data_IF_993747458897
#
_entry.id   IF_993747458897
#
_cell.length_a   1.000
_cell.length_b   1.000
_cell.length_c   1.000
_cell.angle_alpha   90.00
_cell.angle_beta   90.00
_cell.angle_gamma   90.00
#
_symmetry.space_group_name_H-M   'P 1'
#
loop_
_entity.id
_entity.type
_entity.pdbx_description
1 polymer ?
#
# COMPACT_ATOMS: atom_id res chain seq x y z
N UNK A 1 1.09 30.05 32.12
CA UNK A 1 2.41 29.61 31.88
C UNK A 1 2.99 28.12 31.41
N UNK A 2 2.15 27.32 30.45
CA UNK A 2 2.70 26.17 29.71
C UNK A 2 1.91 26.51 28.49
N UNK A 3 1.71 27.17 27.77
CA UNK A 3 1.28 27.77 26.57
C UNK A 3 2.06 28.35 25.62
N UNK A 4 3.08 28.72 26.11
CA UNK A 4 4.26 29.69 25.57
C UNK A 4 5.64 29.20 25.11
N UNK A 5 5.93 27.66 25.89
CA UNK A 5 7.01 26.83 25.46
C UNK A 5 6.99 25.78 24.01
N UNK A 6 5.40 25.31 23.76
CA UNK A 6 4.97 24.50 22.65
C UNK A 6 5.45 25.24 21.04
N UNK A 7 5.85 26.35 21.18
CA UNK A 7 5.56 28.02 19.69
C UNK A 7 6.88 27.48 19.59
N UNK A 8 8.17 27.51 20.30
CA UNK A 8 9.85 27.36 20.30
C UNK A 8 10.08 26.42 19.38
N UNK A 9 9.42 25.19 19.47
CA UNK A 9 9.84 23.72 18.71
C UNK A 9 9.64 23.75 17.47
N UNK A 10 8.60 24.36 17.14
CA UNK A 10 7.96 23.95 15.76
C UNK A 10 8.89 24.67 14.59
N UNK A 11 9.91 25.54 15.01
CA UNK A 11 10.64 26.22 13.66
C UNK A 11 12.06 25.45 13.36
N UNK A 12 12.77 24.79 14.32
CA UNK A 12 14.08 24.58 14.24
C UNK A 12 13.73 22.75 13.40
N UNK A 13 12.74 22.13 13.61
CA UNK A 13 12.29 20.49 13.47
C UNK A 13 11.76 20.85 11.85
N UNK A 14 11.90 21.88 11.12
CA UNK A 14 11.24 22.10 9.45
C UNK A 14 12.87 21.64 9.02
N UNK A 15 13.90 21.71 9.10
CA UNK A 15 14.96 21.63 8.69
C UNK A 15 15.11 19.89 7.35
N UNK A 16 14.97 19.50 6.59
CA UNK A 16 15.63 18.65 5.70
C UNK A 16 15.94 17.69 6.04
N UNK A 17 14.80 17.05 5.83
CA UNK A 17 14.94 15.42 5.64
C UNK A 17 16.36 14.92 5.23
N UNK A 18 17.64 14.43 5.66
CA UNK A 18 18.47 14.28 4.93
C UNK A 18 18.16 13.36 3.91
N UNK A 19 18.48 12.96 2.79
CA UNK A 19 18.50 11.92 1.41
C UNK A 19 19.22 10.76 2.11
N UNK A 20 20.08 10.78 3.06
CA UNK A 20 21.29 9.99 3.18
C UNK A 20 21.25 9.30 4.62
N UNK A 21 20.22 8.72 4.89
CA UNK A 21 20.28 8.02 6.63
C UNK A 21 19.99 6.63 6.14
N UNK A 22 20.84 5.62 6.06
CA UNK A 22 20.47 4.55 5.89
C UNK A 22 18.79 4.16 7.00
N UNK A 23 18.20 4.21 6.63
CA UNK A 23 17.01 3.96 7.14
C UNK A 23 16.72 2.17 7.02
N UNK A 24 16.95 2.29 8.76
CA UNK A 24 16.91 0.23 8.40
C UNK A 24 15.19 -0.23 7.61
N UNK A 25 15.51 -0.39 6.68
CA UNK A 25 14.14 -1.11 5.77
C UNK A 25 13.26 -2.49 6.76
N UNK A 26 12.25 -2.17 6.66
CA UNK A 26 11.18 -3.36 7.46
C UNK A 26 11.53 -4.82 6.22
N UNK A 27 11.47 -4.41 5.10
CA UNK A 27 11.38 -5.29 3.60
C UNK A 27 12.83 -4.99 2.72
N UNK A 28 13.21 -6.45 2.52
CA UNK A 28 14.40 -6.24 1.88
C UNK A 28 13.93 -6.08 -0.15
N UNK A 29 12.61 -6.68 -0.18
CA UNK A 29 12.38 -6.52 -1.67
C UNK A 29 11.39 -4.91 -1.72
N UNK A 30 11.06 -4.21 -1.42
CA UNK A 30 10.11 -3.11 -1.44
C UNK A 30 10.73 -2.12 -0.12
N UNK A 31 10.86 -0.53 -0.73
CA UNK A 31 11.68 0.78 -0.67
C UNK A 31 9.99 1.69 -0.84
N UNK A 32 9.72 2.79 0.75
CA UNK A 32 9.40 3.68 0.48
C UNK A 32 10.28 5.06 -0.07
N UNK A 33 9.66 5.49 -0.98
CA UNK A 33 10.54 7.16 -1.54
C UNK A 33 9.63 8.20 -0.89
N UNK A 34 9.53 9.25 -0.26
CA UNK A 34 8.98 10.41 -0.38
C UNK A 34 9.73 11.64 -1.39
N UNK A 35 8.48 11.52 -2.28
CA UNK A 35 8.96 12.62 -3.13
C UNK A 35 8.36 13.98 -2.78
N UNK A 36 7.36 14.18 -1.87
CA UNK A 36 6.92 15.36 -1.33
C UNK A 36 6.70 15.10 -0.07
N UNK A 37 6.49 16.50 0.60
CA UNK A 37 6.22 16.45 2.43
C UNK A 37 5.09 17.65 2.14
N UNK A 38 4.68 17.37 3.45
CA UNK A 38 3.27 18.96 3.45
C UNK A 38 2.24 18.48 1.97
N UNK A 39 1.60 19.61 2.65
CA UNK A 39 -0.05 19.47 1.15
C UNK A 39 -0.23 20.84 1.82
N UNK A 40 -0.50 21.41 0.08
CA UNK A 40 -1.63 23.04 0.40
C UNK A 40 -3.03 22.81 -0.09
N UNK A 41 -3.50 21.73 0.14
CA UNK A 41 -4.92 21.36 0.09
C UNK A 41 -5.50 21.74 1.19
N UNK A 42 -6.51 22.93 1.48
CA UNK A 42 -7.42 23.01 2.59
C UNK A 42 -8.46 22.22 2.82
N UNK A 43 -8.17 20.89 2.75
CA UNK A 43 -9.72 20.29 3.13
C UNK A 43 -9.97 20.24 4.61
N UNK A 44 -11.40 20.67 4.74
CA UNK A 44 -11.98 21.18 5.82
C UNK A 44 -12.18 19.65 7.66
N UNK A 45 -11.55 18.66 7.31
CA UNK A 45 -11.62 17.86 7.48
C UNK A 45 -10.01 17.29 7.92
N UNK A 46 -9.10 18.01 7.49
CA UNK A 46 -7.91 17.35 7.42
C UNK A 46 -6.86 18.37 8.17
N UNK A 47 -5.60 17.92 9.06
CA UNK A 47 -5.13 18.45 9.86
C UNK A 47 -3.10 18.62 9.75
N UNK A 48 -3.12 18.04 8.24
CA UNK A 48 -1.62 17.15 7.68
C UNK A 48 -1.31 18.93 7.36
N UNK A 49 -1.98 20.02 7.25
CA UNK A 49 -1.11 21.32 6.51
C UNK A 49 -0.63 22.16 7.72
N UNK A 50 -1.11 21.39 9.36
CA UNK A 50 -0.57 22.30 10.32
C UNK A 50 0.31 21.60 10.33
N UNK A 51 0.13 20.04 10.97
CA UNK A 51 1.23 19.40 11.32
C UNK A 51 2.76 19.28 10.44
N UNK A 52 2.11 19.05 9.13
CA UNK A 52 3.48 19.01 8.41
C UNK A 52 4.04 20.43 7.12
N UNK A 53 3.42 21.37 7.49
CA UNK A 53 3.45 22.26 6.80
C UNK A 53 3.18 22.60 5.45
N UNK A 54 2.94 23.53 4.43
CA UNK A 54 3.33 23.79 2.92
C UNK A 54 4.28 22.46 2.02
N UNK A 55 3.12 22.27 1.18
CA UNK A 55 3.69 21.26 -0.16
C UNK A 55 5.49 21.40 -0.49
N UNK A 56 6.10 20.95 -0.14
CA UNK A 56 7.67 20.66 -0.61
C UNK A 56 7.93 19.57 -1.47
N UNK A 57 8.58 19.81 -2.70
CA UNK A 57 8.64 18.77 -3.89
C UNK A 57 10.67 18.48 -3.62
N UNK A 58 10.73 17.11 -3.68
CA UNK A 58 12.00 16.73 -3.40
C UNK A 58 12.75 17.24 -5.02
N UNK A 59 13.40 17.32 -5.44
CA UNK A 59 14.36 17.52 -6.70
C UNK A 59 14.21 16.38 -7.22
N UNK A 60 13.78 15.83 -8.90
CA UNK A 60 13.20 14.42 -9.77
C UNK A 60 14.96 13.75 -9.58
N UNK A 61 16.16 14.62 -9.60
CA UNK A 61 17.58 13.59 -9.35
C UNK A 61 17.82 12.76 -8.20
N UNK A 62 17.34 13.69 -7.29
CA UNK A 62 17.32 13.32 -5.30
C UNK A 62 16.48 11.92 -5.49
N UNK A 63 15.44 11.88 -5.81
CA UNK A 63 14.55 10.99 -5.71
C UNK A 63 15.12 9.57 -6.45
N UNK A 64 15.01 10.09 -7.82
CA UNK A 64 15.83 9.11 -8.63
C UNK A 64 17.16 8.36 -8.17
N UNK A 65 17.88 8.90 -7.52
CA UNK A 65 19.07 8.70 -6.97
C UNK A 65 18.69 7.66 -5.56
N UNK A 66 17.97 7.84 -4.79
CA UNK A 66 17.03 7.17 -3.99
C UNK A 66 16.36 5.77 -4.00
N UNK A 67 15.74 6.12 -5.59
CA UNK A 67 15.00 4.73 -6.10
C UNK A 67 16.68 3.50 -6.61
N UNK A 68 17.66 4.58 -7.37
CA UNK A 68 18.79 3.53 -7.58
C UNK A 68 19.13 3.06 -6.58
N UNK A 69 19.54 3.52 -5.90
CA UNK A 69 20.22 3.56 -3.97
C UNK A 69 19.34 2.21 -3.16
N UNK A 70 18.49 2.20 -3.48
CA UNK A 70 17.03 0.91 -2.99
C UNK A 70 17.05 -0.16 -3.52
N UNK A 71 17.50 -0.13 -5.47
CA UNK A 71 17.59 -1.04 -6.46
C UNK A 71 18.81 -1.15 -6.45
N UNK A 72 19.96 -1.11 -5.71
CA UNK A 72 21.27 -1.24 -5.78
C UNK A 72 21.19 -2.32 -4.53
N UNK A 73 20.73 -1.86 -3.25
CA UNK A 73 20.52 -2.94 -2.37
C UNK A 73 19.70 -4.17 -2.30
N UNK A 74 18.95 -4.41 -3.56
CA UNK A 74 18.11 -5.53 -3.31
C UNK A 74 16.29 -4.98 -3.63
N UNK A 75 16.34 -3.85 -3.43
CA UNK A 75 14.52 -3.64 -3.90
C UNK A 75 14.28 -3.75 -5.14
N UNK A 76 13.73 -4.36 -5.70
CA UNK A 76 12.41 -4.46 -6.82
C UNK A 76 11.31 -3.85 -6.80
N UNK A 77 10.41 -3.31 -5.65
CA UNK A 77 9.33 -2.54 -5.53
C UNK A 77 9.72 -1.46 -4.98
N UNK A 78 9.14 0.13 -5.36
CA UNK A 78 8.96 1.26 -4.70
C UNK A 78 7.77 1.80 -4.59
N UNK A 79 7.69 2.54 -3.63
CA UNK A 79 6.12 2.83 -3.85
C UNK A 79 6.64 5.03 -3.47
N UNK A 80 6.30 5.32 -4.20
CA UNK A 80 6.53 6.56 -4.28
C UNK A 80 5.33 7.66 -3.18
N UNK A 81 5.93 8.09 -2.08
CA UNK A 81 4.98 9.07 -1.97
C UNK A 81 5.05 10.33 -1.20
N UNK A 82 3.69 11.05 -1.49
CA UNK A 82 3.16 12.05 -1.00
C UNK A 82 1.87 12.41 -0.07
N UNK A 83 1.29 13.29 -0.23
CA UNK A 83 0.38 13.59 0.34
C UNK A 83 -0.79 14.11 -0.33
N UNK A 84 -0.06 14.46 -1.93
CA UNK A 84 -0.97 14.60 -3.20
C UNK A 84 0.20 14.66 -4.09
N UNK A 85 0.24 13.56 -4.40
CA UNK A 85 1.66 13.12 -5.13
C UNK A 85 1.97 13.53 -6.54
N UNK A 86 0.54 13.73 -7.08
CA UNK A 86 0.39 13.79 -8.35
C UNK A 86 0.04 15.98 -8.76
N UNK A 87 0.60 16.72 -7.69
CA UNK A 87 0.79 18.04 -7.65
C UNK A 87 2.52 17.78 -7.94
N UNK A 88 3.38 17.32 -7.47
CA UNK A 88 4.37 16.48 -7.55
C UNK A 88 5.47 17.93 -8.99
N UNK A 89 5.61 18.51 -8.42
CA UNK A 89 6.78 19.34 -9.73
C UNK A 89 6.33 20.72 -9.53
N UNK A 90 4.91 21.15 -9.26
CA UNK A 90 4.62 22.34 -9.36
C UNK A 90 5.44 23.49 -8.40
N UNK A 91 5.66 23.00 -7.43
CA UNK A 91 6.66 24.27 -7.06
C UNK A 91 7.64 24.51 -7.48
N UNK A 92 8.32 23.79 -8.27
CA UNK A 92 9.44 24.28 -9.67
C UNK A 92 8.68 24.34 -11.14
N UNK A 93 7.69 24.70 -10.98
CA UNK A 93 6.88 24.89 -12.08
C UNK A 93 6.33 23.91 -13.18
N UNK A 94 6.57 22.89 -13.01
CA UNK A 94 6.73 21.77 -14.05
C UNK A 94 5.29 20.76 -13.77
N UNK A 95 4.17 21.28 -14.08
CA UNK A 95 2.40 20.06 -13.67
C UNK A 95 3.08 19.12 -14.61
N UNK A 96 3.99 18.81 -15.02
CA UNK A 96 4.01 17.20 -16.07
C UNK A 96 4.90 16.06 -15.00
N UNK A 97 5.90 17.00 -14.19
CA UNK A 97 6.86 16.20 -13.50
C UNK A 97 6.71 14.93 -12.70
N UNK A 98 5.53 14.57 -12.05
CA UNK A 98 5.03 13.06 -11.68
C UNK A 98 5.16 12.44 -12.65
N UNK A 99 4.07 12.51 -13.87
CA UNK A 99 4.40 12.07 -14.93
C UNK A 99 5.54 11.53 -15.62
N UNK A 100 6.59 12.42 -15.89
CA UNK A 100 8.12 12.31 -16.35
C UNK A 100 8.65 11.58 -15.13
N UNK A 101 8.37 11.77 -13.61
CA UNK A 101 9.25 10.97 -12.76
C UNK A 101 8.78 9.66 -12.75
N UNK A 102 7.62 9.05 -12.81
CA UNK A 102 6.94 7.60 -13.31
C UNK A 102 7.72 6.86 -14.61
N UNK A 103 7.73 7.97 -15.28
CA UNK A 103 8.61 7.60 -17.04
C UNK A 103 9.94 6.81 -16.59
N UNK A 104 10.68 8.37 -15.79
CA UNK A 104 11.79 7.91 -15.35
C UNK A 104 12.13 6.80 -14.74
N UNK A 105 11.18 6.44 -13.62
CA UNK A 105 11.50 5.37 -12.67
C UNK A 105 11.84 3.95 -13.71
N UNK A 106 10.59 4.48 -14.96
CA UNK A 106 10.80 3.21 -15.69
C UNK A 106 11.56 2.54 -16.76
N UNK A 107 12.85 3.51 -16.06
CA UNK A 107 14.28 2.83 -16.87
C UNK A 107 15.13 2.84 -16.04
N UNK A 108 15.04 2.35 -14.69
CA UNK A 108 16.02 2.12 -13.74
C UNK A 108 16.02 0.32 -13.98
N UNK A 109 17.46 -0.20 -14.29
CA UNK A 109 17.75 -1.07 -14.34
C UNK A 109 17.04 -2.03 -13.11
N UNK A 110 16.21 -3.05 -13.18
CA UNK A 110 16.30 -4.05 -11.92
C UNK A 110 15.11 -3.58 -10.95
N UNK A 111 14.58 -2.03 -11.30
CA UNK A 111 13.32 -1.80 -10.77
C UNK A 111 12.10 -2.41 -11.78
N UNK A 112 11.59 -3.67 -10.54
CA UNK A 112 10.55 -4.27 -11.53
C UNK A 112 9.26 -3.66 -11.31
N UNK A 113 8.72 -2.75 -9.80
CA UNK A 113 7.66 -2.59 -9.46
C UNK A 113 7.96 -1.37 -9.25
N UNK A 114 6.76 -0.43 -9.75
CA UNK A 114 6.76 1.10 -9.11
C UNK A 114 5.04 1.33 -8.64
N UNK A 115 5.16 1.83 -7.66
CA UNK A 115 3.83 2.19 -6.94
C UNK A 115 3.88 3.67 -6.82
N UNK A 116 2.82 4.21 -6.55
CA UNK A 116 2.17 5.19 -5.96
C UNK A 116 1.18 5.73 -4.94
N UNK A 117 0.77 6.44 -3.93
CA UNK A 117 -0.27 6.71 -2.81
C UNK A 117 -0.77 8.17 -3.15
N UNK A 118 -2.05 8.40 -2.92
CA UNK A 118 -2.75 9.66 -2.63
C UNK A 118 -2.57 10.41 -3.82
N UNK A 119 -2.89 9.95 -5.01
CA UNK A 119 -3.38 10.99 -6.07
C UNK A 119 -4.36 11.73 -5.45
N UNK A 120 -4.16 12.96 -5.94
CA UNK A 120 -5.91 13.91 -5.98
C UNK A 120 -6.75 14.30 -7.14
N UNK A 121 -7.79 13.80 -7.12
CA UNK A 121 -8.76 13.81 -8.76
C UNK A 121 -8.27 14.82 -9.44
N UNK A 122 -8.34 16.21 -8.64
CA UNK A 122 -8.39 17.35 -9.32
C UNK A 122 -7.37 17.41 -10.07
N UNK A 123 -5.64 17.35 -9.83
CA UNK A 123 -4.75 17.12 -10.49
C UNK A 123 -4.09 15.88 -11.43
N UNK A 124 -5.54 14.98 -10.99
CA UNK A 124 -4.83 13.87 -11.89
C UNK A 124 -5.08 14.12 -13.43
N UNK A 125 -4.03 14.22 -14.35
CA UNK A 125 -3.81 14.15 -16.03
C UNK A 125 -4.49 12.81 -16.40
N UNK A 126 -4.46 13.06 -18.07
CA UNK A 126 -3.96 12.08 -18.76
C UNK A 126 -2.74 11.27 -19.48
N UNK A 127 -1.58 12.49 -18.78
CA UNK A 127 -0.59 12.13 -18.91
C UNK A 127 0.33 11.39 -18.06
N UNK A 128 -0.92 11.54 -16.78
CA UNK A 128 -0.17 10.79 -15.55
C UNK A 128 -1.29 9.15 -15.98
N UNK A 129 -2.41 8.92 -16.43
CA UNK A 129 -2.81 8.09 -17.14
C UNK A 129 -1.80 7.42 -18.30
N UNK A 130 -1.54 8.18 -19.30
CA UNK A 130 -0.38 7.43 -20.29
C UNK A 130 0.77 6.62 -19.81
N UNK A 131 1.50 7.49 -18.83
CA UNK A 131 2.89 7.46 -17.61
C UNK A 131 2.35 6.28 -17.03
N UNK A 132 1.16 5.77 -16.72
CA UNK A 132 1.02 4.07 -15.75
C UNK A 132 0.92 3.46 -16.64
N UNK A 133 0.03 3.17 -18.47
CA UNK A 133 -0.08 2.65 -19.07
C UNK A 133 0.89 1.97 -19.77
N UNK A 134 1.93 3.44 -20.63
CA UNK A 134 3.22 2.97 -21.37
C UNK A 134 4.91 2.37 -20.49
N UNK A 135 4.70 2.57 -19.08
CA UNK A 135 5.67 2.20 -18.40
C UNK A 135 5.37 0.93 -17.87
N UNK A 136 6.51 -0.27 -18.33
CA UNK A 136 5.97 -1.78 -17.89
C UNK A 136 6.04 -1.93 -16.32
N UNK A 137 7.05 -1.13 -15.57
CA UNK A 137 6.95 -1.35 -14.30
C UNK A 137 6.10 -0.43 -13.24
N UNK A 138 5.42 0.13 -14.19
CA UNK A 138 4.08 1.12 -13.18
C UNK A 138 2.78 0.02 -13.16
N UNK A 139 3.17 -0.59 -11.41
CA UNK A 139 2.09 -1.53 -11.46
C UNK A 139 0.40 -1.01 -11.98
N UNK A 140 -0.71 -1.84 -12.19
CA UNK A 140 -1.86 -1.81 -12.74
C UNK A 140 -2.78 -1.69 -11.58
N UNK A 141 -2.31 -0.41 -10.53
CA UNK A 141 -2.85 0.05 -9.00
C UNK A 141 -3.36 1.50 -9.55
N UNK A 142 -4.40 1.75 -8.52
CA UNK A 142 -4.69 3.75 -8.73
C UNK A 142 -5.23 3.29 -7.07
N UNK A 143 -4.81 3.83 -6.26
CA UNK A 143 -5.54 4.60 -4.60
C UNK A 143 -5.76 5.90 -4.66
N UNK A 144 -6.82 6.23 -5.42
CA UNK A 144 -7.45 7.22 -5.39
C UNK A 144 -8.51 7.77 -4.58
N UNK A 145 -8.90 8.94 -3.28
CA UNK A 145 -9.78 8.65 -2.44
C UNK A 145 -10.88 9.58 -3.14
N UNK A 146 -11.73 9.32 -2.94
CA UNK A 146 -12.81 9.24 -2.79
C UNK A 146 -13.83 10.77 -2.42
N UNK A 147 -13.20 10.40 -0.94
CA UNK A 147 -14.07 10.94 0.31
C UNK A 147 -15.53 11.04 0.12
N UNK A 148 -15.99 11.83 -0.79
CA UNK A 148 -17.64 11.65 -0.79
C UNK A 148 -17.97 11.01 -2.29
N UNK A 149 -19.06 10.40 -2.43
CA UNK A 149 -20.12 10.71 -3.37
C UNK A 149 -21.03 11.90 -4.12
N UNK A 150 -21.15 12.67 -2.65
CA UNK A 150 -22.47 13.70 -2.85
C UNK A 150 -20.74 14.79 -3.12
N UNK A 151 -21.62 15.92 -4.76
CA UNK A 151 -20.70 17.17 -4.85
C UNK A 151 -21.27 17.94 -3.30
N UNK A 152 -22.37 17.99 -2.81
CA UNK A 152 -22.33 18.97 -1.95
C UNK A 152 -21.52 18.70 -0.57
N UNK A 153 -21.45 17.61 -0.23
CA UNK A 153 -20.58 17.02 1.05
C UNK A 153 -19.08 17.33 0.28
N UNK A 154 -18.96 17.14 -1.30
CA UNK A 154 -17.04 17.31 -1.54
C UNK A 154 -16.75 19.15 -1.30
N UNK A 155 -18.17 19.74 -1.72
CA UNK A 155 -18.14 21.20 -1.67
C UNK A 155 -17.93 21.72 0.09
N UNK A 156 -18.52 21.22 0.67
CA UNK A 156 -18.27 21.43 1.88
C UNK A 156 -16.77 20.47 2.86
N UNK A 157 -16.17 20.01 2.41
CA UNK A 157 -15.30 19.16 2.69
C UNK A 157 -14.38 19.91 1.62
N UNK A 158 -14.10 21.06 1.12
CA UNK A 158 -13.87 22.03 0.25
C UNK A 158 -12.72 21.01 -0.57
N UNK A 159 -13.07 19.84 -1.41
CA UNK A 159 -12.80 19.31 -2.44
C UNK A 159 -12.99 19.52 -3.24
N UNK A 160 -11.71 20.09 -4.58
CA UNK A 160 -12.03 20.66 -5.81
C UNK A 160 -12.58 19.90 -6.86
N UNK A 161 -12.82 18.67 -6.80
CA UNK A 161 -13.10 17.88 -7.91
C UNK A 161 -15.23 17.64 -7.77
N UNK A 162 -15.73 17.12 -8.29
CA UNK A 162 -16.84 16.36 -7.99
C UNK A 162 -16.65 15.11 -8.67
N UNK A 163 -17.96 14.51 -7.93
CA UNK A 163 -18.18 13.21 -8.64
C UNK A 163 -17.93 12.15 -10.24
N UNK A 164 -18.55 13.64 -11.24
CA UNK A 164 -18.56 12.87 -12.46
C UNK A 164 -17.50 13.30 -13.20
N UNK A 165 -16.35 14.04 -12.81
CA UNK A 165 -14.95 14.38 -12.54
C UNK A 165 -13.90 13.08 -12.45
N UNK A 166 -14.63 12.63 -11.13
CA UNK A 166 -14.45 11.84 -10.30
C UNK A 166 -14.00 9.97 -11.54
N UNK A 167 -15.25 9.80 -11.76
CA UNK A 167 -16.10 8.51 -12.47
C UNK A 167 -15.35 8.71 -13.58
N UNK A 168 -15.37 9.47 -14.75
CA UNK A 168 -14.86 10.07 -16.02
C UNK A 168 -13.10 9.47 -15.61
N UNK A 169 -12.45 10.39 -14.51
CA UNK A 169 -11.06 9.58 -14.55
C UNK A 169 -10.85 7.94 -14.31
N UNK A 170 -11.52 7.38 -13.53
CA UNK A 170 -11.95 5.66 -13.40
C UNK A 170 -11.84 5.27 -14.81
N UNK A 171 -13.14 5.73 -15.80
CA UNK A 171 -13.39 5.77 -17.04
C UNK A 171 -12.30 5.67 -17.75
N UNK A 172 -11.61 6.79 -18.24
CA UNK A 172 -10.41 6.85 -18.63
C UNK A 172 -9.10 5.83 -18.22
N UNK A 173 -8.57 5.70 -17.09
CA UNK A 173 -7.93 4.95 -16.71
C UNK A 173 -8.33 3.22 -17.17
N UNK A 174 -9.41 2.92 -16.80
CA UNK A 174 -9.58 1.41 -17.53
C UNK A 174 -9.97 1.39 -19.13
N UNK A 175 -10.00 2.53 -19.68
CA UNK A 175 -10.13 2.49 -21.04
C UNK A 175 -8.76 1.98 -22.07
N UNK A 176 -7.37 2.34 -20.92
CA UNK A 176 -6.40 2.33 -21.18
C UNK A 176 -5.62 0.54 -20.28
N UNK A 177 -6.19 0.66 -19.34
CA UNK A 177 -5.79 -0.44 -18.37
C UNK A 177 -6.56 -1.08 -17.58
N UNK A 178 -7.81 -1.96 -18.45
CA UNK A 178 -8.63 -2.31 -18.48
C UNK A 178 -9.10 -3.11 -16.77
N UNK A 179 -7.61 -3.89 -16.39
CA UNK A 179 -7.78 -4.59 -15.17
C UNK A 179 -7.39 -4.08 -14.08
N UNK A 180 -6.83 -2.55 -14.09
CA UNK A 180 -6.16 -2.16 -13.13
C UNK A 180 -7.38 -1.99 -11.80
N UNK A 181 -6.65 -2.11 -10.94
CA UNK A 181 -7.11 -2.43 -9.67
C UNK A 181 -7.81 -0.91 -8.87
N UNK A 182 -8.90 -0.36 -8.68
CA UNK A 182 -8.87 1.27 -8.20
C UNK A 182 -9.18 0.74 -6.52
N UNK A 183 -8.72 1.18 -5.87
CA UNK A 183 -8.88 1.43 -4.36
C UNK A 183 -9.04 2.99 -3.85
N UNK A 184 -9.93 2.99 -3.11
CA UNK A 184 -10.40 4.83 -2.62
C UNK A 184 -10.51 4.90 -1.04
N UNK A 185 -10.61 5.88 -0.60
CA UNK A 185 -10.85 6.40 1.20
C UNK A 185 -11.85 6.79 1.00
N UNK A 186 -12.97 6.66 1.60
CA UNK A 186 -14.44 7.52 2.10
C UNK A 186 -14.67 7.52 3.34
N UNK A 187 -15.41 9.11 3.68
CA UNK A 187 -15.63 9.72 5.03
C UNK A 187 -17.69 8.95 5.04
N UNK A 188 -17.91 8.30 5.94
CA UNK A 188 -19.04 8.65 6.48
C UNK A 188 -19.69 9.50 7.29
N UNK A 189 -20.28 9.83 7.49
CA UNK A 189 -20.99 10.68 9.01
C UNK A 189 -20.40 12.42 8.88
N UNK A 190 -20.13 12.64 7.49
CA UNK A 190 -19.61 14.34 7.58
C UNK A 190 -20.46 15.28 7.87
N UNK A 191 -20.43 16.37 8.69
CA UNK A 191 -21.10 17.45 8.96
C UNK A 191 -22.09 18.11 7.92
N UNK A 192 -23.20 17.94 8.35
CA UNK A 192 -24.26 18.12 7.66
C UNK A 192 -24.79 17.01 6.62
N UNK A 193 -24.20 15.83 6.49
CA UNK A 193 -23.88 14.69 5.64
C UNK A 193 -25.65 14.58 5.85
N UNK A 194 -26.54 14.62 4.70
CA UNK A 194 -28.45 14.11 4.61
C UNK A 194 -28.23 12.28 4.23
N UNK A 195 -29.54 11.91 4.00
CA UNK A 195 -29.49 10.75 3.70
C UNK A 195 -29.48 10.60 2.05
N UNK A 196 -29.74 11.65 1.35
CA UNK A 196 -29.32 12.29 -0.36
C UNK A 196 -28.16 11.99 -0.40
N UNK A 197 -27.55 12.55 0.07
CA UNK A 197 -25.63 12.86 -0.09
C UNK A 197 -25.29 11.29 0.37
N UNK A 198 -25.61 10.78 1.33
CA UNK A 198 -25.19 9.10 1.54
C UNK A 198 -25.92 8.32 0.22
N UNK A 199 -26.81 8.64 -0.12
CA UNK A 199 -27.44 7.61 -0.98
C UNK A 199 -26.57 7.97 -2.63
N UNK A 200 -26.08 8.83 -3.15
CA UNK A 200 -25.30 9.62 -3.96
C UNK A 200 -24.26 9.19 -3.74
N UNK A 201 -23.39 9.02 -2.12
CA UNK A 201 -22.03 8.14 -2.23
C UNK A 201 -22.32 6.89 -2.41
N UNK A 202 -23.41 5.91 -2.31
CA UNK A 202 -23.84 4.85 -2.70
C UNK A 202 -23.43 4.64 -3.67
N UNK A 203 -24.27 5.16 -4.62
CA UNK A 203 -24.44 5.29 -6.43
C UNK A 203 -22.80 5.30 -6.87
N UNK A 204 -22.15 6.27 -6.90
CA UNK A 204 -20.65 6.17 -6.81
C UNK A 204 -20.01 5.34 -6.24
N UNK A 205 -19.81 4.73 -5.20
CA UNK A 205 -19.36 3.71 -5.22
C UNK A 205 -19.78 1.99 -5.97
N UNK A 206 -20.87 1.86 -6.38
CA UNK A 206 -21.36 0.81 -7.19
C UNK A 206 -20.71 0.75 -8.48
N UNK A 207 -20.98 2.39 -8.77
CA UNK A 207 -20.73 3.15 -10.39
C UNK A 207 -18.96 2.91 -10.00
N UNK A 208 -18.09 3.08 -9.49
CA UNK A 208 -16.80 3.03 -9.45
C UNK A 208 -16.37 1.65 -9.29
N UNK A 209 -16.52 0.66 -9.05
CA UNK A 209 -16.19 -0.76 -8.63
C UNK A 209 -14.99 -0.82 -8.06
N UNK A 210 -14.92 -0.68 -7.30
CA UNK A 210 -13.33 -0.80 -6.17
C UNK A 210 -12.93 -2.27 -6.11
N UNK A 211 -12.17 -2.66 -6.04
CA UNK A 211 -11.44 -3.53 -5.70
C UNK A 211 -11.15 -3.71 -4.04
N UNK A 212 -10.92 -2.24 -3.26
CA UNK A 212 -11.20 -2.25 -1.63
C UNK A 212 -10.93 -0.55 -1.38
N UNK A 213 -12.10 -0.58 0.04
CA UNK A 213 -12.06 0.92 -0.13
C UNK A 213 -11.58 1.10 1.62
N UNK A 214 -11.21 1.78 1.75
CA UNK A 214 -10.78 2.21 3.75
C UNK A 214 -11.69 3.55 3.83
N UNK A 215 -13.37 3.09 4.47
CA UNK A 215 -14.53 3.75 4.91
C UNK A 215 -14.11 3.62 5.93
N UNK A 216 -14.39 5.24 6.53
CA UNK A 216 -14.09 6.04 8.19
C UNK A 216 -15.03 6.25 8.22
N UNK A 217 -15.50 6.54 9.14
CA UNK A 217 -16.72 7.10 10.18
C UNK A 217 -15.55 8.70 10.48
N UNK A 218 -16.91 9.43 10.00
CA UNK A 218 -15.96 10.95 10.46
C UNK A 218 -15.93 11.22 11.72
N UNK A 219 -14.90 11.93 12.33
CA UNK A 219 -14.12 11.83 13.48
C UNK A 219 -13.32 13.55 13.51
N UNK A 220 -14.15 14.41 14.76
CA UNK A 220 -13.80 15.46 14.59
C UNK A 220 -12.38 15.85 14.66
N UNK A 221 -11.14 16.82 14.43
CA UNK A 221 -10.27 16.61 14.76
C UNK A 221 -9.98 17.95 14.99
N UNK A 222 -9.59 18.39 16.41
CA UNK A 222 -9.06 19.56 16.96
C UNK A 222 -8.14 20.17 15.82
N UNK A 223 -8.71 21.85 15.98
CA UNK A 223 -8.10 22.55 14.94
C UNK A 223 -8.47 22.45 13.54
N UNK A 224 -8.81 21.34 12.96
CA UNK A 224 -10.07 21.42 11.82
C UNK A 224 -11.26 22.25 11.63
N UNK A 225 -11.66 23.19 10.26
CA UNK A 225 -12.52 23.68 10.54
C UNK A 225 -14.00 22.67 10.43
N UNK A 226 -13.93 21.34 10.05
CA UNK A 226 -14.78 20.27 10.10
C UNK A 226 -15.21 20.31 11.61
N UNK A 227 -14.33 19.82 12.51
CA UNK A 227 -14.83 20.01 13.75
C UNK A 227 -15.63 20.83 14.56
N UNK A 228 -16.23 22.06 14.06
CA UNK A 228 -16.45 22.85 14.39
C UNK A 228 -18.12 23.20 13.55
N UNK A 229 -17.92 22.54 12.56
CA UNK A 229 -19.28 22.64 11.68
C UNK A 229 -21.03 22.18 12.58
N UNK A 230 -21.49 22.95 12.04
CA UNK A 230 -23.09 22.59 12.48
C UNK A 230 -23.14 21.38 12.13
N UNK A 231 -24.29 20.74 12.51
CA UNK A 231 -24.83 19.46 11.64
C UNK A 231 -23.76 18.36 11.81
N UNK A 232 -23.37 17.93 13.24
CA UNK A 232 -22.70 17.11 13.55
C UNK A 232 -23.70 15.75 13.37
N UNK A 233 -24.02 14.84 13.07
CA UNK A 233 -24.59 13.47 13.30
C UNK A 233 -24.65 12.89 14.50
N UNK A 234 -25.70 12.32 14.78
CA UNK A 234 -25.71 11.51 16.05
C UNK A 234 -24.96 10.12 15.40
N UNK A 235 -23.97 9.27 16.29
CA UNK A 235 -23.46 8.22 16.09
C UNK A 235 -23.79 6.66 15.67
N UNK A 236 -25.18 7.00 16.18
CA UNK A 236 -25.98 6.27 15.45
C UNK A 236 -26.31 5.73 13.88
N UNK A 237 -26.45 6.90 13.42
CA UNK A 237 -26.32 7.25 12.25
C UNK A 237 -25.54 6.89 11.17
N UNK A 238 -24.03 7.48 11.79
CA UNK A 238 -22.98 7.51 11.34
C UNK A 238 -22.53 5.55 11.49
N UNK A 239 -22.91 4.89 12.00
CA UNK A 239 -22.82 4.09 12.32
C UNK A 239 -23.24 2.95 11.43
N UNK A 240 -25.07 3.13 10.86
CA UNK A 240 -26.05 2.54 10.22
C UNK A 240 -25.58 2.86 9.10
N UNK A 241 -24.60 4.41 8.36
CA UNK A 241 -24.81 4.74 6.74
C UNK A 241 -23.13 3.72 6.69
N UNK A 242 -22.32 3.49 7.91
CA UNK A 242 -20.92 2.55 7.65
C UNK A 242 -21.19 1.42 7.33
N UNK A 243 -22.31 0.60 7.83
CA UNK A 243 -22.56 -0.87 7.63
C UNK A 243 -23.16 -1.14 6.26
N UNK A 244 -23.89 -0.26 6.06
CA UNK A 244 -24.29 -0.07 4.89
C UNK A 244 -23.55 0.12 3.58
N UNK A 245 -22.58 1.08 3.95
CA UNK A 245 -21.69 1.05 2.80
C UNK A 245 -20.76 0.06 2.96
N UNK A 246 -20.00 -0.38 4.24
CA UNK A 246 -19.23 -1.73 4.39
C UNK A 246 -19.94 -2.53 3.08
N UNK A 247 -20.99 -2.91 3.47
CA UNK A 247 -21.88 -4.27 2.98
C UNK A 247 -21.69 -4.07 1.33
N UNK A 248 -22.21 -3.33 0.78
CA UNK A 248 -21.78 -2.49 -0.19
C UNK A 248 -20.72 -2.94 -1.23
N UNK A 249 -19.65 -2.41 -0.39
CA UNK A 249 -18.27 -2.50 -0.89
C UNK A 249 -18.23 -3.65 -0.90
N UNK A 250 -18.04 -4.89 0.45
CA UNK A 250 -17.49 -6.42 0.49
C UNK A 250 -18.42 -7.30 -1.06
N UNK A 251 -19.06 -6.17 -1.54
CA UNK A 251 -20.09 -7.34 -1.99
C UNK A 251 -19.24 -7.06 -3.47
N UNK A 252 -19.06 -5.74 -3.30
CA UNK A 252 -18.23 -5.34 -5.15
C UNK A 252 -16.83 -5.98 -4.66
N UNK A 253 -15.95 -5.95 -3.87
CA UNK A 253 -14.70 -6.47 -3.78
C UNK A 253 -14.87 -7.92 -4.29
N UNK A 254 -16.06 -8.66 -3.75
CA UNK A 254 -16.14 -10.21 -4.02
C UNK A 254 -16.50 -10.40 -5.23
N UNK A 255 -17.29 -9.58 -6.03
CA UNK A 255 -17.14 -9.56 -7.47
C UNK A 255 -16.15 -8.97 -8.29
N UNK A 256 -15.51 -8.07 -8.06
CA UNK A 256 -14.17 -7.79 -8.63
C UNK A 256 -12.69 -8.85 -8.13
N UNK A 257 -12.83 -9.52 -7.26
CA UNK A 257 -11.85 -10.70 -7.19
C UNK A 257 -12.24 -11.89 -7.59
N UNK A 258 -13.20 -12.16 -8.03
CA UNK A 258 -14.32 -13.41 -8.75
C UNK A 258 -13.79 -13.27 -10.16
N UNK A 259 -13.28 -12.50 -10.78
CA UNK A 259 -13.17 -11.58 -11.63
C UNK A 259 -11.87 -12.17 -12.13
N UNK A 260 -10.62 -12.28 -11.32
CA UNK A 260 -9.50 -12.94 -11.26
C UNK A 260 -9.50 -14.35 -11.15
N UNK A 261 -10.33 -14.70 -10.62
CA UNK A 261 -10.44 -16.81 -11.15
C UNK A 261 -10.36 -17.60 -12.55
N UNK A 262 -8.93 -18.11 -12.44
CA UNK A 262 -8.56 -18.53 -13.90
C UNK A 262 -7.58 -17.55 -14.79
N UNK A 263 -7.18 -16.56 -14.23
CA UNK A 263 -6.34 -16.08 -14.54
C UNK A 263 -4.84 -16.36 -13.92
N UNK A 264 -3.51 -16.35 -14.74
CA UNK A 264 -2.16 -16.78 -14.30
C UNK A 264 -2.05 -15.11 -14.07
N UNK A 265 -0.91 -15.41 -12.71
CA UNK A 265 -0.48 -13.90 -12.09
C UNK A 265 0.88 -13.97 -11.75
N UNK A 266 1.72 -13.04 -11.64
CA UNK A 266 3.29 -12.87 -10.89
C UNK A 266 2.66 -12.06 -9.60
N UNK A 267 3.37 -13.02 -8.74
CA UNK A 267 3.03 -13.13 -7.06
C UNK A 267 4.17 -12.79 -6.70
N UNK A 268 4.64 -11.46 -6.04
CA UNK A 268 5.95 -11.09 -5.51
C UNK A 268 5.85 -11.52 -3.94
N UNK A 269 6.61 -12.81 -3.68
CA UNK A 269 6.38 -12.93 -2.59
C UNK A 269 6.43 -11.78 -1.07
N UNK A 270 5.92 -12.03 0.01
CA UNK A 270 6.59 -10.82 0.82
C UNK A 270 7.00 -12.17 2.06
N UNK A 271 7.66 -10.94 3.19
CA UNK A 271 8.41 -11.51 4.38
C UNK A 271 7.29 -12.30 5.75
N UNK A 272 5.79 -11.65 5.36
CA UNK A 272 5.13 -11.87 6.57
C UNK A 272 4.50 -13.25 6.48
N UNK A 273 4.15 -14.11 6.78
CA UNK A 273 3.32 -15.24 7.16
C UNK A 273 1.83 -14.79 6.96
N UNK A 274 0.81 -14.96 6.51
CA UNK A 274 -0.68 -15.31 7.31
C UNK A 274 -0.99 -16.22 8.06
N UNK A 275 -1.74 -15.61 9.45
CA UNK A 275 -1.94 -16.59 10.33
C UNK A 275 -2.03 -18.46 10.04
N UNK A 276 -2.62 -18.54 8.78
CA UNK A 276 -2.58 -19.95 8.69
C UNK A 276 -1.79 -20.55 8.00
N UNK A 277 -0.95 -20.02 7.24
CA UNK A 277 -0.08 -20.51 6.08
C UNK A 277 0.77 -21.53 6.74
N UNK A 278 1.47 -21.65 7.86
CA UNK A 278 2.13 -22.81 8.47
C UNK A 278 1.16 -23.73 8.48
N UNK A 279 0.37 -23.90 8.96
CA UNK A 279 -1.03 -25.03 8.93
C UNK A 279 -1.38 -25.36 7.21
N UNK A 280 -1.23 -24.54 6.53
CA UNK A 280 -1.48 -24.91 4.88
C UNK A 280 -0.37 -24.97 4.34
N UNK A 281 0.19 -24.99 4.40
CA UNK A 281 1.69 -25.16 3.23
C UNK A 281 1.38 -23.87 2.54
N UNK A 282 0.92 -22.45 2.90
CA UNK A 282 0.98 -21.50 1.76
C UNK A 282 2.05 -20.83 2.28
N UNK A 283 2.65 -19.87 1.69
CA UNK A 283 2.84 -18.57 1.03
C UNK A 283 2.11 -17.39 0.47
N UNK A 284 2.30 -15.90 1.09
CA UNK A 284 1.65 -14.88 0.70
C UNK A 284 2.48 -14.18 0.51
N UNK A 285 1.98 -13.27 -0.98
CA UNK A 285 2.51 -12.08 -1.60
C UNK A 285 1.66 -11.47 -2.17
N UNK A 286 2.28 -10.70 -3.08
CA UNK A 286 1.39 -9.67 -3.54
C UNK A 286 1.41 -9.49 -5.04
N UNK A 287 -0.11 -9.32 -5.42
CA UNK A 287 -0.30 -9.27 -6.84
C UNK A 287 0.59 -8.06 -7.34
N UNK A 288 0.21 -7.67 -9.08
CA UNK A 288 0.81 -6.62 -9.48
C UNK A 288 -0.54 -5.37 -9.05
N UNK A 289 -1.57 -5.65 -9.53
CA UNK A 289 -2.54 -5.31 -8.80
C UNK A 289 -2.84 -4.96 -7.16
N UNK A 290 -1.72 -5.20 -6.34
CA UNK A 290 -1.50 -5.44 -5.29
C UNK A 290 -2.66 -6.04 -4.17
N UNK A 291 -3.47 -6.96 -4.92
CA UNK A 291 -3.97 -8.15 -4.15
C UNK A 291 -3.42 -8.79 -3.37
N UNK A 292 -3.59 -9.19 -2.29
CA UNK A 292 -3.18 -10.52 -1.32
C UNK A 292 -3.70 -11.43 -1.69
N UNK A 293 -2.21 -12.43 -1.98
CA UNK A 293 -2.66 -13.09 -2.46
C UNK A 293 -1.80 -14.53 -1.86
N UNK A 294 -2.52 -15.69 -1.71
CA UNK A 294 -2.28 -16.78 -0.80
C UNK A 294 -1.88 -18.10 -1.60
N UNK A 295 -0.81 -18.30 -1.70
CA UNK A 295 -0.23 -19.72 -2.76
C UNK A 295 -0.14 -20.97 -2.12
N UNK A 296 -0.53 -21.85 -2.59
CA UNK A 296 0.12 -23.27 -2.16
C UNK A 296 1.35 -23.67 -2.66
N UNK A 297 2.17 -24.06 -1.50
CA UNK A 297 3.35 -25.21 -1.95
C UNK A 297 2.84 -26.31 -3.10
N UNK A 298 3.67 -26.94 -3.79
CA UNK A 298 3.92 -28.30 -5.31
C UNK A 298 3.64 -29.22 -4.09
N UNK A 299 2.76 -30.12 -3.60
CA UNK A 299 2.89 -31.39 -2.87
C UNK A 299 4.10 -31.85 -2.51
N UNK A 300 4.76 -32.02 -3.36
CA UNK A 300 6.95 -32.42 -3.79
C UNK A 300 7.70 -31.68 -2.65
N UNK A 301 7.16 -30.20 -2.85
CA UNK A 301 7.91 -29.32 -2.17
C UNK A 301 7.41 -30.03 -0.99
N UNK A 302 6.18 -30.06 -0.47
CA UNK A 302 5.64 -29.68 0.97
C UNK A 302 6.58 -31.27 2.00
N UNK A 303 6.47 -32.50 0.69
CA UNK A 303 6.45 -33.96 1.17
C UNK A 303 8.02 -34.03 1.04
N UNK A 304 8.65 -32.73 1.11
CA UNK A 304 10.48 -32.84 1.15
C UNK A 304 10.65 -32.15 2.33
N UNK A 305 9.50 -31.23 2.71
CA UNK A 305 9.98 -30.70 4.26
C UNK A 305 9.98 -31.21 5.34
N UNK A 306 11.10 -31.59 6.65
CA UNK A 306 10.90 -32.16 7.79
C UNK A 306 9.49 -32.00 8.04
N UNK A 307 9.18 -33.01 8.91
CA UNK A 307 7.69 -33.00 9.79
C UNK A 307 7.69 -32.17 11.12
N UNK A 308 9.15 -31.48 11.23
CA UNK A 308 9.28 -31.10 12.63
C UNK A 308 9.36 -29.36 12.51
N UNK A 309 9.29 -28.79 11.52
CA UNK A 309 8.58 -27.62 11.66
C UNK A 309 8.21 -26.69 12.37
N UNK A 310 8.82 -26.37 13.29
CA UNK A 310 7.66 -25.84 14.11
C UNK A 310 6.48 -24.58 14.00
N UNK A 311 5.26 -24.75 14.23
CA UNK A 311 3.91 -24.26 13.65
C UNK A 311 4.21 -22.73 14.85
N UNK A 312 4.97 -22.60 15.75
CA UNK A 312 4.86 -21.07 16.45
C UNK A 312 6.08 -20.21 16.26
N UNK A 313 6.74 -20.37 14.82
CA UNK A 313 7.63 -19.72 14.80
C UNK A 313 9.10 -19.02 15.65
N UNK A 314 9.41 -20.05 16.32
CA UNK A 314 10.12 -20.29 17.68
C UNK A 314 10.80 -21.32 16.85
N UNK A 315 12.39 -20.67 16.07
CA UNK A 315 12.95 -22.14 15.34
C UNK A 315 13.84 -22.57 16.47
N UNK A 316 14.06 -23.94 16.36
CA UNK A 316 14.87 -24.61 17.35
C UNK A 316 16.60 -23.77 16.72
N UNK A 317 17.07 -23.69 17.59
CA UNK A 317 18.72 -23.01 17.20
C UNK A 317 19.09 -24.39 17.14
N UNK A 318 19.67 -24.18 15.73
CA UNK A 318 20.27 -25.52 14.73
C UNK A 318 19.53 -25.61 13.42
N UNK A 319 18.24 -25.51 13.22
CA UNK A 319 17.71 -25.48 12.28
C UNK A 319 17.69 -24.89 11.06
N UNK A 320 18.50 -24.92 9.85
CA UNK A 320 18.61 -24.19 8.46
C UNK A 320 17.17 -24.05 7.89
N UNK A 321 16.76 -22.58 7.83
CA UNK A 321 15.51 -22.71 6.97
C UNK A 321 15.60 -23.20 5.82
N UNK A 322 14.81 -24.24 5.10
CA UNK A 322 14.88 -24.27 3.94
C UNK A 322 14.80 -23.57 2.55
N UNK A 323 14.24 -22.63 2.63
CA UNK A 323 14.25 -21.47 1.73
C UNK A 323 15.63 -20.75 1.47
N UNK A 324 16.90 -21.09 2.15
CA UNK A 324 18.05 -20.82 2.65
C UNK A 324 18.89 -21.44 1.55
N UNK A 325 18.90 -23.17 1.17
CA UNK A 325 19.70 -24.08 0.89
C UNK A 325 19.70 -24.13 -0.70
N UNK A 326 21.14 -23.71 -1.11
CA UNK A 326 21.38 -23.42 -2.53
C UNK A 326 20.76 -24.37 -3.37
N UNK A 327 21.03 -26.07 -2.98
CA UNK A 327 20.94 -26.63 -3.56
C UNK A 327 19.63 -27.79 -3.31
N UNK A 328 18.11 -26.87 -3.20
CA UNK A 328 16.71 -27.28 -3.38
C UNK A 328 16.41 -27.16 -5.04
N UNK A 329 16.93 -27.73 -5.63
CA UNK A 329 15.95 -27.71 -7.32
C UNK A 329 15.04 -26.64 -7.30
N UNK A 330 14.11 -26.93 -6.43
CA UNK A 330 12.93 -26.59 -6.39
C UNK A 330 12.65 -25.75 -5.28
N UNK A 331 13.25 -24.48 -4.67
CA UNK A 331 11.90 -23.94 -5.53
C UNK A 331 10.18 -23.51 -4.46
N UNK A 332 11.16 -23.43 -3.09
CA UNK A 332 10.69 -22.95 -1.92
C UNK A 332 10.89 -21.26 -2.24
N UNK A 333 9.71 -20.70 -2.82
CA UNK A 333 9.91 -19.23 -3.38
C UNK A 333 10.36 -18.47 -1.75
N UNK A 334 11.27 -17.77 -1.67
CA UNK A 334 11.88 -17.16 -1.07
C UNK A 334 10.98 -15.63 -0.58
N UNK A 335 11.20 -14.98 0.42
CA UNK A 335 10.66 -13.57 0.13
C UNK A 335 11.48 -12.13 -0.64
N UNK A 336 10.70 -11.96 -1.83
CA UNK A 336 11.19 -11.53 -2.76
C UNK A 336 11.22 -11.96 -4.45
N UNK A 337 11.37 -13.12 -4.16
CA UNK A 337 11.37 -13.79 -5.17
C UNK A 337 9.74 -13.78 -6.18
N UNK A 338 9.69 -14.11 -7.15
CA UNK A 338 8.40 -13.49 -8.15
C UNK A 338 7.82 -15.15 -8.50
N UNK A 339 6.40 -15.97 -8.25
CA UNK A 339 5.93 -16.89 -8.17
C UNK A 339 4.77 -16.47 -9.33
N UNK A 340 4.83 -17.25 -10.53
CA UNK A 340 3.54 -17.33 -11.20
C UNK A 340 2.64 -18.51 -10.89
N UNK A 341 1.61 -17.96 -10.66
CA UNK A 341 0.07 -18.66 -10.17
C UNK A 341 -0.91 -18.59 -11.36
N UNK A 342 -1.95 -19.45 -11.36
CA UNK A 342 -3.32 -19.95 -11.65
C UNK A 342 -4.10 -19.44 -10.20
N UNK A 343 -4.96 -17.94 -10.33
CA UNK A 343 -5.84 -17.88 -9.34
C UNK A 343 -7.33 -19.33 -9.48
N UNK A 344 -7.28 -19.83 -8.07
CA UNK A 344 -8.29 -20.84 -8.17
C UNK A 344 -9.13 -20.49 -7.36
N UNK A 345 -9.43 -19.58 -6.62
CA UNK A 345 -10.38 -18.98 -5.81
C UNK A 345 -10.15 -17.85 -4.87
N UNK A 346 -11.21 -17.15 -4.84
CA UNK A 346 -11.32 -15.81 -4.46
C UNK A 346 -12.02 -15.38 -3.35
N UNK A 347 -11.87 -14.00 -2.45
CA UNK A 347 -12.60 -13.73 -1.25
C UNK A 347 -12.65 -12.12 -1.68
N UNK A 348 -13.03 -11.17 -1.05
CA UNK A 348 -13.51 -10.00 -1.06
C UNK A 348 -11.97 -9.41 -0.77
N UNK A 349 -10.88 -9.51 -0.07
CA UNK A 349 -9.66 -9.05 0.73
C UNK A 349 -8.56 -9.89 0.08
N UNK A 350 -8.72 -11.46 -0.41
CA UNK A 350 -7.17 -11.92 -0.93
C UNK A 350 -7.77 -12.88 -2.30
N UNK A 351 -6.51 -13.52 -2.67
CA UNK A 351 -6.99 -14.06 -3.72
C UNK A 351 -6.48 -15.85 -3.38
N UNK A 352 -6.59 -17.08 -3.70
CA UNK A 352 -5.75 -18.37 -3.52
C UNK A 352 -5.84 -18.70 -4.93
N UNK A 353 -4.33 -19.14 -4.82
CA UNK A 353 -3.68 -19.38 -5.61
C UNK A 353 -3.32 -21.44 -5.27
N UNK A 354 -4.14 -22.15 -5.74
CA UNK A 354 -3.91 -23.83 -4.89
C UNK A 354 -3.72 -24.59 -6.58
N UNK A 355 -3.37 -24.20 -7.61
CA UNK A 355 -3.39 -24.78 -8.59
C UNK A 355 -2.14 -25.91 -8.79
N UNK A 356 -1.21 -25.32 -8.05
CA UNK A 356 0.08 -26.19 -7.63
C UNK A 356 -0.19 -27.82 -7.05
N UNK A 357 -1.16 -27.49 -6.11
CA UNK A 357 -1.55 -28.82 -5.38
C UNK A 357 -1.85 -29.71 -5.91
N UNK A 358 -2.32 -29.73 -7.47
CA UNK A 358 -2.71 -30.39 -8.22
C UNK A 358 -1.89 -30.58 -9.75
N UNK A 359 -0.83 -29.95 -9.54
CA UNK A 359 0.37 -30.39 -10.70
C UNK A 359 0.06 -29.09 -11.59
N UNK A 360 -0.83 -27.70 -11.59
CA UNK A 360 -1.21 -26.71 -12.06
C UNK A 360 -0.09 -26.06 -11.99
N UNK A 361 -0.53 -25.00 -12.98
CA UNK A 361 0.78 -23.83 -12.89
C UNK A 361 1.59 -22.82 -11.69
N UNK A 362 2.61 -23.63 -11.69
CA UNK A 362 3.48 -23.09 -10.29
C UNK A 362 4.92 -22.86 -11.11
N UNK A 363 5.55 -21.36 -11.14
CA UNK A 363 7.03 -21.38 -11.55
C UNK A 363 7.36 -20.19 -10.59
N UNK A 364 8.54 -20.31 -10.46
CA UNK A 364 9.88 -19.85 -9.06
C UNK A 364 10.38 -18.41 -10.18
N UNK A 365 10.40 -17.55 -10.32
CA UNK A 365 11.59 -16.36 -10.74
C UNK A 365 12.38 -16.06 -9.37
N UNK A 366 13.70 -16.62 -9.76
CA UNK A 366 14.58 -16.21 -8.39
C UNK A 366 14.80 -14.33 -9.04
N UNK A 367 14.92 -13.85 -8.25
CA UNK A 367 15.10 -12.36 -7.87
C UNK A 367 16.34 -11.74 -7.31
N UNK A 368 16.85 -10.85 -7.20
CA UNK A 368 18.02 -9.48 -6.61
C UNK A 368 17.66 -9.56 -5.17
N UNK A 369 16.08 -9.23 -5.03
CA UNK A 369 15.24 -9.64 -3.84
C UNK A 369 15.81 -10.67 -2.95
N UNK A 370 15.10 -11.93 -3.56
CA UNK A 370 15.53 -13.02 -2.69
C UNK A 370 16.96 -13.82 -2.60
N UNK A 371 17.92 -12.85 -3.57
CA UNK A 371 19.13 -13.52 -3.27
C UNK A 371 19.10 -12.67 -2.13
N UNK A 372 19.47 -11.12 -1.68
CA UNK A 372 19.24 -9.77 -0.99
C UNK A 372 18.74 -10.67 0.30
N UNK A 373 17.09 -11.37 0.40
CA UNK A 373 16.55 -11.63 1.54
C UNK A 373 17.53 -12.93 2.40
N UNK A 374 17.99 -13.69 1.43
CA UNK A 374 18.90 -15.16 1.56
C UNK A 374 19.97 -14.67 2.45
N UNK A 375 20.64 -13.91 1.64
CA UNK A 375 21.85 -13.21 2.35
C UNK A 375 21.87 -12.49 3.69
N UNK A 376 20.97 -11.71 4.19
CA UNK A 376 20.24 -11.11 5.24
C UNK A 376 19.83 -12.29 6.39
N UNK A 377 19.36 -13.30 5.94
CA UNK A 377 18.97 -14.25 6.97
C UNK A 377 20.15 -15.42 7.24
N UNK A 378 21.06 -15.50 5.69
CA UNK A 378 21.82 -16.30 7.00
C UNK A 378 22.85 -15.55 7.57
N UNK A 379 23.24 -14.26 7.37
CA UNK A 379 24.26 -13.06 8.62
C UNK A 379 23.23 -13.24 9.66
N UNK A 380 21.72 -13.32 9.95
CA UNK A 380 20.98 -12.99 11.11
C UNK A 380 21.42 -14.74 11.91
N UNK A 381 21.03 -15.78 11.13
CA UNK A 381 21.58 -17.04 12.14
C UNK A 381 23.36 -17.30 12.31
N UNK A 382 23.81 -17.11 11.22
CA UNK A 382 25.33 -16.91 11.46
C UNK A 382 26.27 -16.38 12.41
N UNK A 383 25.47 -14.99 12.84
CA UNK A 383 26.07 -13.81 14.15
C UNK A 383 25.63 -14.38 15.64
N UNK A 384 25.39 -15.91 15.51
CA UNK A 384 24.67 -16.20 16.70
C UNK A 384 26.40 -16.59 18.02
N UNK A 385 27.14 -16.03 17.47
CA UNK A 385 28.74 -17.17 18.41
C UNK A 385 29.41 -15.73 18.86
N UNK A 386 29.51 -14.68 19.17
CA UNK A 386 30.68 -14.03 19.90
C UNK A 386 29.65 -12.58 20.08
N UNK A 387 28.82 -12.46 21.38
CA UNK A 387 28.94 -11.40 22.32
C UNK A 387 27.92 -11.62 23.43
N UNK A 388 28.53 -12.26 24.79
CA UNK A 388 28.35 -12.37 25.78
C UNK A 388 28.86 -11.07 26.60
N UNK A 389 28.22 -9.77 26.56
CA UNK A 389 27.89 -8.85 27.56
C UNK A 389 27.09 -7.67 27.45
N UNK A 390 25.81 -7.69 28.56
CA UNK A 390 25.55 -6.73 29.04
C UNK A 390 24.65 -6.22 28.52
N UNK A 391 23.29 -6.08 28.73
CA UNK A 391 22.61 -5.02 28.81
C UNK A 391 20.86 -4.66 28.04
N UNK A 392 20.18 -5.27 28.96
CA UNK A 392 18.09 -4.97 29.06
C UNK A 392 18.02 -4.72 27.64
N UNK A 393 17.79 -5.63 26.82
CA UNK A 393 16.81 -5.29 25.82
C UNK A 393 15.26 -5.92 25.84
N UNK A 394 14.21 -4.51 25.98
CA UNK A 394 12.62 -4.59 26.04
C UNK A 394 12.29 -5.25 24.52
N UNK A 395 11.00 -6.31 24.74
CA UNK A 395 10.49 -7.18 23.75
C UNK A 395 10.42 -6.51 22.43
N UNK A 396 10.35 -6.73 20.94
CA UNK A 396 10.07 -6.42 20.11
C UNK A 396 8.76 -6.96 19.67
N UNK A 397 7.72 -6.17 20.52
CA UNK A 397 5.92 -6.69 19.49
C UNK A 397 6.12 -6.02 18.45
N UNK A 398 5.15 -6.44 17.14
CA UNK A 398 4.92 -5.70 15.70
C UNK A 398 4.45 -4.20 16.11
N UNK A 399 5.62 -3.31 15.45
CA UNK A 399 5.19 -1.57 15.57
C UNK A 399 3.73 -1.87 14.91
N UNK A 400 2.37 -1.60 15.70
CA UNK A 400 1.27 -1.23 14.66
C UNK A 400 1.38 0.16 14.37
N UNK A 401 1.37 0.50 13.40
CA UNK A 401 1.09 2.09 12.28
C UNK A 401 0.22 2.76 12.82
N UNK A 402 0.33 3.26 14.05
CA UNK A 402 -0.59 3.82 14.86
C UNK A 402 -1.75 4.39 14.33
N UNK A 403 -2.73 2.86 14.39
CA UNK A 403 -4.42 3.74 14.89
C UNK A 403 -4.55 3.45 16.29
N UNK A 404 -5.29 4.45 16.85
CA UNK A 404 -5.58 4.03 18.47
C UNK A 404 -6.63 2.80 18.34
N UNK A 405 -6.11 1.77 18.79
CA UNK A 405 -7.40 0.90 19.24
C UNK A 405 -8.39 1.16 20.67
N UNK A 406 -9.18 1.29 19.90
CA UNK A 406 -10.15 1.82 21.03
C UNK A 406 -10.72 0.79 22.01
N UNK A 407 -10.47 0.72 22.99
CA UNK A 407 -10.45 -0.31 23.69
C UNK A 407 -12.31 0.00 24.76
N UNK A 408 -13.20 -1.19 24.45
CA UNK A 408 -14.76 -0.71 24.57
C UNK A 408 -14.43 -0.19 26.10
#
# INVERSE_FOLDING_TARGET
RHHEAAQGASAEARQVLPATRPTKRESVYAGWVSISVGCNNTCTFCIVPHLRGKERDRRPGEVLAEVGALVEAGAIEVTLLGQNVNSYGVEFGDRGAFAKLLRACGTIDGLERVRFTSPHPAAFTDDVIAAMAETPNVMPQLHMPLQSGSDRVLRAMRRSYRSERFLGILDRVRAVMPDAAITTDIIVGFPGETEEDFAETMRVVEASRFSSAFIFQYSPRPGTPAATMDGQLPKEVVQERFERLQALQERIAGEESARQVGRTIDVLVGEGAGRKDGATHRVTGRAPDNRLVHLALPAAVVAGAPDDAPSDGTGTPGSVDPRLADDLDVRLPRPGDVVTVEVTRSAPHHLIADSALAGGTFAVRRTRSGDAWAKRERARLGGGDDDHGHGGGAPSGPVALGLPTLRA
#
